data_IF_743937166802
#
_entry.id   IF_743937166802
#
_cell.length_a   1.000
_cell.length_b   1.000
_cell.length_c   1.000
_cell.angle_alpha   90.00
_cell.angle_beta   90.00
_cell.angle_gamma   90.00
#
_symmetry.space_group_name_H-M   'P 1'
#
loop_
_entity.id
_entity.type
_entity.pdbx_description
1 polymer ?
#
# COMPACT_ATOMS: atom_id res chain seq x y z
N UNK A 1 -49.74 -11.56 -32.39
CA UNK A 1 -48.39 -11.80 -32.79
C UNK A 1 -47.39 -10.99 -31.14
N UNK A 2 -46.93 -12.35 -30.35
CA UNK A 2 -46.83 -11.73 -29.25
C UNK A 2 -45.15 -11.46 -29.51
N UNK A 3 -44.85 -10.26 -28.93
CA UNK A 3 -43.73 -10.39 -29.15
C UNK A 3 -42.60 -10.87 -28.08
N UNK A 4 -42.00 -11.69 -28.47
CA UNK A 4 -40.99 -12.59 -27.35
C UNK A 4 -39.88 -11.68 -27.35
N UNK A 5 -40.00 -10.70 -26.90
CA UNK A 5 -38.55 -10.20 -26.24
C UNK A 5 -37.94 -10.88 -25.24
N UNK A 6 -37.00 -11.34 -26.02
CA UNK A 6 -35.68 -11.92 -25.16
C UNK A 6 -35.05 -11.48 -24.27
N UNK A 7 -35.87 -12.63 -22.84
CA UNK A 7 -35.05 -12.02 -21.54
C UNK A 7 -33.60 -12.52 -21.62
N UNK A 8 -32.77 -11.25 -21.51
CA UNK A 8 -31.86 -11.10 -21.04
C UNK A 8 -31.43 -11.58 -20.19
N UNK A 9 -30.56 -13.13 -20.20
CA UNK A 9 -29.82 -13.72 -18.84
C UNK A 9 -29.07 -12.51 -18.30
N UNK A 10 -29.94 -12.22 -16.84
CA UNK A 10 -28.60 -10.75 -16.36
C UNK A 10 -27.40 -11.64 -15.56
N UNK A 11 -27.34 -12.94 -15.58
CA UNK A 11 -26.15 -13.61 -14.84
C UNK A 11 -27.01 -13.59 -13.20
N UNK A 12 -28.12 -13.62 -13.19
CA UNK A 12 -29.09 -13.71 -11.68
C UNK A 12 -29.30 -15.04 -11.76
N UNK A 13 -29.17 -15.75 -10.84
CA UNK A 13 -29.34 -16.87 -9.84
C UNK A 13 -30.79 -16.99 -9.60
N UNK A 14 -31.95 -15.63 -8.93
CA UNK A 14 -32.81 -15.64 -8.50
C UNK A 14 -33.47 -16.14 -8.69
N UNK A 15 -34.53 -16.66 -7.82
CA UNK A 15 -35.79 -17.26 -8.02
C UNK A 15 -36.98 -16.39 -7.51
N UNK A 16 -38.23 -16.16 -8.32
CA UNK A 16 -39.30 -15.73 -7.84
C UNK A 16 -39.56 -15.87 -6.31
N UNK A 17 -39.77 -15.34 -5.27
CA UNK A 17 -39.96 -15.56 -3.79
C UNK A 17 -41.71 -15.33 -3.89
N UNK A 18 -42.22 -16.40 -3.27
CA UNK A 18 -43.36 -16.42 -3.25
C UNK A 18 -43.65 -15.47 -1.89
N UNK A 19 -45.20 -14.57 -1.28
CA UNK A 19 -45.54 -13.66 -0.03
C UNK A 19 -45.45 -14.85 1.11
N UNK A 20 -45.30 -16.00 0.58
CA UNK A 20 -45.24 -16.89 2.03
C UNK A 20 -43.64 -17.13 2.85
N UNK A 21 -42.84 -17.10 1.69
CA UNK A 21 -41.86 -17.40 1.76
C UNK A 21 -40.92 -16.17 2.27
N UNK A 22 -41.27 -14.94 1.73
CA UNK A 22 -40.30 -13.68 1.70
C UNK A 22 -41.08 -13.12 3.44
N UNK A 23 -42.17 -13.69 3.84
CA UNK A 23 -43.05 -13.72 5.61
C UNK A 23 -41.49 -14.62 6.34
N UNK A 24 -41.95 -15.65 6.11
CA UNK A 24 -40.36 -16.82 6.28
C UNK A 24 -39.36 -16.46 6.53
N UNK A 25 -39.05 -15.87 5.47
CA UNK A 25 -37.54 -15.09 5.07
C UNK A 25 -37.36 -13.85 6.14
N UNK A 26 -38.31 -13.35 6.67
CA UNK A 26 -38.42 -11.19 6.98
C UNK A 26 -38.38 -11.86 8.95
N UNK A 27 -38.94 -13.03 8.92
CA UNK A 27 -39.01 -13.09 10.63
C UNK A 27 -38.24 -14.04 11.56
N UNK A 28 -38.42 -14.29 13.04
CA UNK A 28 -37.40 -15.10 13.60
C UNK A 28 -35.81 -14.61 13.86
N UNK A 29 -35.31 -13.34 13.41
CA UNK A 29 -34.20 -13.30 13.94
C UNK A 29 -33.75 -12.76 15.21
N UNK A 30 -32.67 -13.09 15.75
CA UNK A 30 -32.27 -12.59 17.36
C UNK A 30 -31.45 -11.18 16.74
N UNK A 31 -31.59 -10.14 17.86
CA UNK A 31 -30.76 -8.87 17.53
C UNK A 31 -29.18 -9.42 17.92
N UNK A 32 -28.28 -8.81 17.15
CA UNK A 32 -27.05 -9.17 16.91
C UNK A 32 -26.09 -8.00 16.85
N UNK A 33 -26.19 -7.13 18.37
CA UNK A 33 -25.02 -5.90 18.27
C UNK A 33 -23.94 -6.21 18.33
N UNK A 34 -23.25 -5.37 17.98
CA UNK A 34 -21.63 -5.15 18.54
C UNK A 34 -21.32 -4.66 19.71
N UNK A 35 -20.22 -4.94 20.05
CA UNK A 35 -19.81 -4.54 21.44
C UNK A 35 -19.82 -3.57 21.90
N UNK A 36 -20.40 -2.52 22.69
CA UNK A 36 -20.41 -1.29 23.18
C UNK A 36 -19.06 -0.35 23.59
N UNK A 37 -17.92 -1.47 23.65
CA UNK A 37 -16.76 -1.34 23.81
C UNK A 37 -15.91 -1.20 22.10
N UNK A 38 -16.48 -1.81 21.21
CA UNK A 38 -15.76 -1.02 19.92
C UNK A 38 -15.43 -0.57 19.13
N UNK A 39 -14.19 -0.25 19.04
CA UNK A 39 -14.04 1.05 18.10
C UNK A 39 -13.11 1.13 16.77
N UNK A 40 -13.16 1.51 15.95
CA UNK A 40 -12.26 1.69 14.62
C UNK A 40 -10.91 1.85 14.92
N UNK A 41 -9.72 0.95 14.59
CA UNK A 41 -8.18 1.29 14.63
C UNK A 41 -8.40 3.20 14.84
N UNK A 42 -7.00 3.32 15.24
CA UNK A 42 -6.76 5.09 15.51
C UNK A 42 -8.40 6.04 15.47
N UNK A 43 -9.03 5.88 16.03
CA UNK A 43 -10.41 6.38 16.59
C UNK A 43 -10.20 7.48 17.60
N UNK A 44 -9.16 7.32 18.37
CA UNK A 44 -8.78 8.46 19.07
C UNK A 44 -7.58 9.75 18.08
N UNK A 45 -7.24 9.04 17.23
CA UNK A 45 -6.38 10.31 16.62
C UNK A 45 -6.71 11.30 15.16
N UNK A 46 -8.08 10.01 14.80
CA UNK A 46 -8.70 11.09 13.72
C UNK A 46 -9.54 12.47 14.36
N UNK A 47 -9.84 12.46 15.27
CA UNK A 47 -10.57 13.98 15.36
C UNK A 47 -9.20 15.06 14.95
N UNK A 48 -8.04 14.88 16.06
CA UNK A 48 -7.04 15.79 15.73
C UNK A 48 -7.04 15.97 14.11
N UNK A 49 -6.79 15.31 13.37
CA UNK A 49 -6.85 15.03 11.81
C UNK A 49 -7.69 16.29 11.43
N UNK A 50 -9.02 15.58 11.74
CA UNK A 50 -10.08 16.43 10.80
C UNK A 50 -9.99 17.88 11.46
N UNK A 51 -9.57 18.24 12.54
CA UNK A 51 -9.42 19.75 13.66
C UNK A 51 -8.23 20.50 12.03
N UNK A 52 -7.13 19.50 12.29
CA UNK A 52 -5.72 19.85 11.15
C UNK A 52 -6.49 20.25 9.49
N UNK A 53 -7.28 19.38 9.13
CA UNK A 53 -8.05 19.59 7.74
C UNK A 53 -9.48 20.96 8.16
N UNK A 54 -9.90 20.89 9.03
CA UNK A 54 -10.64 22.16 9.25
C UNK A 54 -10.07 23.54 9.59
N UNK A 55 -8.56 23.82 10.03
CA UNK A 55 -8.13 24.77 9.64
C UNK A 55 -7.46 25.42 8.40
N UNK A 56 -7.58 24.41 7.45
CA UNK A 56 -6.73 24.54 5.91
C UNK A 56 -8.18 25.37 4.91
N UNK A 57 -9.57 24.84 5.75
CA UNK A 57 -10.58 25.40 4.81
C UNK A 57 -11.51 25.79 5.65
N UNK A 58 -11.85 26.97 5.93
CA UNK A 58 -12.41 28.16 6.90
C UNK A 58 -13.52 28.41 6.11
N UNK A 59 -14.87 27.77 7.12
CA UNK A 59 -16.23 27.94 6.33
C UNK A 59 -16.21 27.31 4.87
N UNK A 60 -15.96 26.57 4.56
CA UNK A 60 -16.05 25.73 3.38
C UNK A 60 -16.35 23.94 3.49
N UNK A 61 -17.74 24.05 2.73
CA UNK A 61 -18.11 22.13 3.00
C UNK A 61 -16.93 21.61 2.05
N UNK A 62 -16.51 20.35 2.72
CA UNK A 62 -15.59 19.65 2.35
C UNK A 62 -16.70 17.85 2.41
N UNK A 63 -15.95 17.36 1.31
CA UNK A 63 -16.63 16.33 0.49
C UNK A 63 -15.75 15.18 0.45
N UNK A 64 -15.54 14.07 1.10
CA UNK A 64 -14.64 12.90 1.06
C UNK A 64 -14.95 11.93 1.00
N UNK A 65 -15.12 11.33 -0.05
CA UNK A 65 -15.89 9.71 -0.36
C UNK A 65 -14.59 8.42 -0.23
N UNK A 66 -15.28 7.31 0.47
CA UNK A 66 -14.55 6.30 0.77
C UNK A 66 -13.88 5.68 -1.28
N UNK A 67 -14.75 6.17 -2.06
CA UNK A 67 -14.69 5.30 -3.44
C UNK A 67 -15.94 4.49 -3.54
N UNK A 68 -16.29 3.98 -4.80
CA UNK A 68 -16.92 2.82 -5.29
C UNK A 68 -16.69 1.86 -5.87
N UNK A 69 -17.01 0.33 -5.55
CA UNK A 69 -16.80 -0.58 -6.06
C UNK A 69 -16.60 -0.80 -7.92
N UNK A 70 -15.40 -1.19 -8.02
CA UNK A 70 -14.44 -1.48 -9.02
C UNK A 70 -15.01 -2.84 -10.13
N UNK A 71 -16.06 -3.00 -10.56
CA UNK A 71 -16.17 -3.95 -11.60
C UNK A 71 -15.15 -5.24 -12.20
N UNK A 72 -14.58 -6.18 -11.77
CA UNK A 72 -13.34 -6.96 -12.37
C UNK A 72 -13.95 -8.08 -13.29
N UNK A 73 -14.99 -8.14 -13.65
CA UNK A 73 -15.63 -8.96 -14.48
C UNK A 73 -17.18 -9.44 -14.12
N UNK A 74 -17.64 -8.66 -15.08
CA UNK A 74 -19.45 -8.85 -15.40
C UNK A 74 -19.94 -8.38 -14.01
N UNK A 75 -20.46 -9.74 -12.87
CA UNK A 75 -21.03 -9.44 -11.91
C UNK A 75 -20.46 -9.43 -10.60
N UNK A 76 -19.00 -9.72 -10.32
CA UNK A 76 -17.38 -9.59 -9.70
C UNK A 76 -17.35 -8.14 -9.66
N UNK A 77 -16.76 -7.72 -8.51
CA UNK A 77 -15.55 -6.63 -8.29
C UNK A 77 -14.87 -7.30 -7.71
N UNK A 78 -13.47 -6.35 -8.20
CA UNK A 78 -12.35 -5.97 -7.42
C UNK A 78 -12.74 -5.85 -5.25
N UNK A 79 -11.41 -6.99 -5.25
CA UNK A 79 -11.86 -6.01 -3.21
C UNK A 79 -11.94 -4.43 -3.33
N UNK A 80 -12.10 -4.36 -2.59
CA UNK A 80 -12.54 -2.49 -2.48
C UNK A 80 -11.49 -2.16 -1.60
N UNK A 81 -10.93 -1.42 -2.04
CA UNK A 81 -9.81 -0.54 -0.64
C UNK A 81 -10.78 1.02 -0.40
N UNK A 82 -11.18 1.44 0.43
CA UNK A 82 -11.24 3.21 0.73
C UNK A 82 -10.37 4.15 0.27
N UNK A 83 -10.34 5.20 -0.17
CA UNK A 83 -9.46 6.19 -0.22
C UNK A 83 -8.96 6.62 0.89
N UNK A 84 -7.93 6.79 0.73
CA UNK A 84 -6.83 6.63 1.67
C UNK A 84 -6.80 8.44 2.80
N UNK A 85 -6.86 9.41 2.20
CA UNK A 85 -8.14 10.52 2.86
C UNK A 85 -9.17 9.95 3.95
N UNK A 86 -9.61 9.19 3.18
CA UNK A 86 -11.44 8.84 3.98
C UNK A 86 -10.73 7.92 4.73
N UNK A 87 -10.16 6.79 4.83
CA UNK A 87 -9.49 5.95 6.05
C UNK A 87 -8.90 6.83 6.95
N UNK A 88 -7.75 7.72 6.93
CA UNK A 88 -7.06 8.78 7.57
C UNK A 88 -7.89 9.35 7.75
N UNK A 89 -9.14 10.25 7.50
CA UNK A 89 -9.69 10.61 8.59
C UNK A 89 -10.91 10.02 9.18
N UNK A 90 -11.28 8.91 9.45
CA UNK A 90 -12.73 8.50 9.75
C UNK A 90 -11.83 6.96 10.55
N UNK A 91 -10.58 6.23 10.60
CA UNK A 91 -10.35 5.15 10.49
C UNK A 91 -11.21 3.85 10.23
N UNK A 92 -11.91 3.81 9.06
CA UNK A 92 -12.63 3.31 8.30
C UNK A 92 -11.87 2.70 7.16
N UNK A 93 -11.55 1.04 7.17
CA UNK A 93 -10.66 0.43 6.53
C UNK A 93 -11.33 -0.87 5.86
N UNK A 94 -12.61 -1.35 6.05
CA UNK A 94 -13.01 -2.27 5.84
C UNK A 94 -13.56 -2.45 4.30
N UNK A 95 -13.86 -3.52 3.88
CA UNK A 95 -14.42 -3.61 2.28
C UNK A 95 -16.00 -2.84 1.91
N UNK A 96 -16.76 -3.04 3.28
CA UNK A 96 -18.05 -2.81 3.29
C UNK A 96 -18.31 -1.11 3.28
N UNK A 97 -17.42 -0.30 2.87
CA UNK A 97 -17.29 1.31 2.87
C UNK A 97 -17.51 1.98 1.76
N UNK A 98 -17.43 0.80 0.54
CA UNK A 98 -17.98 1.35 -0.89
C UNK A 98 -19.04 2.35 -0.63
N UNK A 99 -19.18 3.38 -1.55
CA UNK A 99 -20.17 4.19 -1.83
C UNK A 99 -20.37 5.13 -0.48
N UNK A 100 -19.47 5.39 0.93
CA UNK A 100 -19.89 5.73 2.15
C UNK A 100 -18.88 6.98 1.65
N UNK A 101 -19.32 8.04 2.21
CA UNK A 101 -19.02 9.93 2.01
C UNK A 101 -18.27 10.30 3.56
N UNK A 102 -18.44 11.26 3.63
CA UNK A 102 -17.31 11.59 4.88
C UNK A 102 -17.66 13.30 4.61
N UNK A 103 -18.54 13.94 4.75
CA UNK A 103 -18.89 15.40 4.83
C UNK A 103 -18.55 16.36 6.52
N UNK A 104 -17.38 17.15 5.81
CA UNK A 104 -17.20 18.14 7.11
C UNK A 104 -17.93 19.67 6.50
N UNK A 105 -19.23 19.79 7.55
CA UNK A 105 -20.37 20.78 7.53
C UNK A 105 -19.28 21.93 8.07
N UNK A 106 -19.30 23.61 7.62
CA UNK A 106 -18.81 24.24 8.71
C UNK A 106 -19.77 24.83 9.65
N UNK A 107 -19.01 24.62 10.94
CA UNK A 107 -19.89 24.66 11.87
C UNK A 107 -19.45 26.29 12.90
N UNK A 108 -17.90 26.71 12.23
CA UNK A 108 -17.77 28.10 12.70
C UNK A 108 -16.58 28.42 11.98
N UNK A 109 -15.97 29.47 12.33
CA UNK A 109 -14.95 30.18 11.72
C UNK A 109 -13.69 29.02 11.22
N UNK A 110 -13.44 28.52 12.78
CA UNK A 110 -12.58 27.26 11.92
C UNK A 110 -12.88 26.00 11.88
N UNK A 111 -14.08 25.22 12.07
CA UNK A 111 -14.70 24.48 12.90
C UNK A 111 -15.30 23.84 11.61
N UNK A 112 -16.09 22.75 11.84
CA UNK A 112 -16.50 21.73 10.86
C UNK A 112 -17.29 20.57 11.96
N UNK A 113 -17.92 20.54 11.69
CA UNK A 113 -19.34 18.90 12.13
C UNK A 113 -18.95 17.68 11.46
N UNK A 114 -18.41 17.00 11.21
CA UNK A 114 -18.06 15.74 10.82
C UNK A 114 -19.55 14.88 10.70
N UNK A 115 -20.05 14.62 9.57
CA UNK A 115 -21.20 13.41 9.21
C UNK A 115 -20.69 12.41 8.20
N UNK A 116 -20.70 11.17 9.00
CA UNK A 116 -20.65 9.78 7.78
C UNK A 116 -21.92 9.46 7.42
N UNK A 117 -22.18 10.03 5.67
CA UNK A 117 -23.07 9.17 4.87
C UNK A 117 -22.85 7.87 4.88
N UNK A 118 -23.48 6.99 5.03
CA UNK A 118 -23.17 5.44 4.84
C UNK A 118 -24.34 4.48 4.61
N UNK A 119 -24.57 3.30 4.05
CA UNK A 119 -25.56 2.45 4.13
C UNK A 119 -25.13 1.59 5.29
N UNK A 120 -26.30 1.98 6.18
CA UNK A 120 -26.42 1.12 7.46
C UNK A 120 -26.74 -0.21 7.23
N UNK A 121 -27.02 -1.11 8.04
CA UNK A 121 -27.57 -2.77 8.14
C UNK A 121 -28.86 -2.82 7.07
N UNK A 122 -28.93 -3.59 6.32
CA UNK A 122 -29.79 -4.46 5.62
C UNK A 122 -30.80 -4.64 6.17
N UNK A 123 -32.47 -4.03 6.00
CA UNK A 123 -33.41 -4.27 6.48
C UNK A 123 -33.96 -5.88 5.67
N UNK A 124 -34.09 -6.61 7.01
CA UNK A 124 -34.46 -8.28 6.75
C UNK A 124 -35.80 -8.23 6.21
N UNK A 125 -37.17 -7.35 6.39
CA UNK A 125 -38.32 -7.30 5.60
C UNK A 125 -38.31 -5.78 5.65
N UNK A 126 -38.42 -5.64 4.07
CA UNK A 126 -39.32 -4.02 3.79
C UNK A 126 -40.60 -4.47 3.68
N UNK A 127 -41.63 -3.63 3.26
CA UNK A 127 -43.17 -4.49 3.40
C UNK A 127 -43.60 -5.44 2.74
N UNK A 128 -42.94 -5.90 0.99
CA UNK A 128 -43.11 -6.67 0.55
C UNK A 128 -41.95 -7.94 0.51
N UNK A 129 -41.45 -8.36 1.15
CA UNK A 129 -40.81 -9.67 1.82
C UNK A 129 -39.53 -9.50 1.08
N UNK A 130 -39.07 -8.62 0.20
CA UNK A 130 -38.00 -9.04 -0.62
C UNK A 130 -36.48 -8.00 -0.36
N UNK A 131 -36.55 -7.72 0.65
CA UNK A 131 -35.47 -6.86 1.00
C UNK A 131 -34.14 -6.54 0.30
N UNK A 132 -33.43 -5.63 0.47
CA UNK A 132 -32.04 -5.40 0.08
C UNK A 132 -31.17 -6.63 1.18
N UNK A 133 -31.46 -7.02 2.15
CA UNK A 133 -30.26 -8.18 2.38
C UNK A 133 -30.60 -9.86 1.82
N UNK A 134 -31.25 -9.60 1.08
CA UNK A 134 -31.62 -10.68 0.13
C UNK A 134 -31.28 -10.62 -1.43
N UNK A 135 -31.60 -9.39 -1.55
CA UNK A 135 -31.77 -9.10 -3.12
C UNK A 135 -30.19 -8.20 -3.54
N UNK A 136 -29.92 -7.58 -3.00
CA UNK A 136 -28.54 -6.81 -3.17
C UNK A 136 -27.56 -7.62 -3.02
N UNK A 137 -26.90 -8.23 -4.17
CA UNK A 137 -25.82 -8.71 -4.19
C UNK A 137 -24.09 -8.37 -3.65
N UNK A 138 -24.56 -6.60 -4.11
CA UNK A 138 -23.02 -6.20 -3.63
C UNK A 138 -22.78 -5.59 -2.22
N UNK A 139 -24.33 -5.07 -1.44
CA UNK A 139 -24.53 -4.24 0.18
C UNK A 139 -25.45 -5.68 0.59
N UNK A 140 -26.22 -6.14 -0.05
CA UNK A 140 -27.39 -7.11 1.53
C UNK A 140 -26.29 -7.91 2.03
N UNK A 141 -26.62 -7.87 3.55
CA UNK A 141 -25.84 -8.82 4.20
C UNK A 141 -26.35 -9.94 3.93
N UNK A 142 -26.73 -11.11 3.66
CA UNK A 142 -26.71 -11.91 3.42
C UNK A 142 -25.42 -12.86 2.34
N UNK A 143 -25.20 -11.76 1.69
CA UNK A 143 -23.94 -12.13 0.13
C UNK A 143 -22.71 -11.68 1.03
N UNK A 144 -22.81 -10.49 1.73
CA UNK A 144 -21.51 -9.76 1.54
C UNK A 144 -21.53 -9.48 3.47
N UNK A 145 -22.03 -9.71 4.69
CA UNK A 145 -22.03 -10.09 5.65
C UNK A 145 -22.22 -8.76 6.69
N UNK A 146 -22.25 -9.09 7.72
CA UNK A 146 -22.95 -7.65 8.74
C UNK A 146 -22.66 -6.65 8.55
N UNK A 147 -22.79 -5.39 8.21
CA UNK A 147 -22.85 -3.96 8.89
C UNK A 147 -23.42 -3.23 9.95
N UNK A 148 -22.68 -2.29 10.35
CA UNK A 148 -23.41 -1.51 11.57
C UNK A 148 -24.38 -0.73 11.21
N UNK A 149 -25.35 -0.70 12.22
CA UNK A 149 -26.44 0.35 12.15
C UNK A 149 -25.75 1.76 12.23
N UNK A 150 -26.83 2.69 12.29
CA UNK A 150 -26.42 4.13 12.21
C UNK A 150 -25.82 4.44 13.83
N UNK A 151 -26.57 3.41 14.82
CA UNK A 151 -26.32 4.15 16.06
C UNK A 151 -24.87 3.33 16.42
N UNK A 152 -24.12 2.29 15.98
CA UNK A 152 -23.08 1.86 15.99
C UNK A 152 -22.15 2.03 15.30
N UNK A 153 -22.41 2.84 14.04
CA UNK A 153 -21.53 3.66 13.44
C UNK A 153 -20.71 4.20 13.91
N UNK A 154 -21.80 5.38 14.34
CA UNK A 154 -21.26 6.33 15.45
C UNK A 154 -20.88 6.17 16.62
N UNK A 155 -20.91 4.81 17.29
CA UNK A 155 -20.00 4.63 18.29
C UNK A 155 -18.95 3.79 18.29
N UNK A 156 -18.42 3.36 16.61
CA UNK A 156 -17.11 3.12 15.90
C UNK A 156 -16.50 3.92 16.06
N UNK A 157 -17.06 4.94 15.21
CA UNK A 157 -16.34 6.40 15.13
C UNK A 157 -16.06 7.84 15.83
N UNK A 158 -17.12 7.83 16.55
CA UNK A 158 -17.26 9.07 16.63
C UNK A 158 -17.63 9.76 16.32
N UNK A 159 -18.04 9.54 15.27
CA UNK A 159 -18.38 10.79 14.32
C UNK A 159 -20.10 10.05 13.71
N UNK A 160 -20.71 12.04 13.77
CA UNK A 160 -22.05 11.28 13.26
C UNK A 160 -22.41 10.61 12.43
N UNK A 161 -23.88 9.82 12.53
CA UNK A 161 -23.73 8.99 11.01
C UNK A 161 -25.47 9.41 10.13
N UNK A 162 -25.30 9.56 8.97
CA UNK A 162 -26.42 9.83 8.49
C UNK A 162 -26.54 8.70 7.14
N UNK A 163 -27.86 8.23 6.88
CA UNK A 163 -28.45 7.27 6.25
C UNK A 163 -27.52 7.88 4.60
N UNK A 164 -26.94 7.40 3.63
CA UNK A 164 -26.25 7.88 2.15
C UNK A 164 -27.41 8.27 1.49
N UNK A 165 -28.81 8.08 1.52
CA UNK A 165 -29.90 8.57 0.99
C UNK A 165 -30.03 10.63 1.29
N UNK A 166 -29.87 10.28 2.72
CA UNK A 166 -29.59 12.07 2.82
C UNK A 166 -28.53 12.78 2.53
N UNK A 167 -27.29 12.16 2.14
CA UNK A 167 -26.26 13.14 1.63
C UNK A 167 -26.97 14.30 0.74
N UNK A 168 -28.04 14.78 0.19
CA UNK A 168 -28.42 15.87 -0.42
C UNK A 168 -27.66 16.62 -1.10
N UNK A 169 -27.34 17.80 -1.50
CA UNK A 169 -26.44 18.51 -2.77
C UNK A 169 -25.18 18.00 -2.79
N UNK A 170 -24.75 18.00 -3.98
CA UNK A 170 -22.76 17.84 -4.05
C UNK A 170 -22.12 18.98 -3.86
N UNK A 171 -22.84 20.10 -3.48
CA UNK A 171 -21.81 21.28 -3.53
C UNK A 171 -21.17 21.33 -2.52
N UNK A 172 -20.15 21.97 -2.83
CA UNK A 172 -18.66 22.13 -1.98
C UNK A 172 -17.39 21.61 -2.22
N UNK A 173 -16.11 21.59 -1.97
CA UNK A 173 -15.21 20.95 -2.10
C UNK A 173 -14.77 19.44 -2.33
N UNK A 174 -14.79 19.10 -2.93
CA UNK A 174 -15.06 17.26 -3.44
C UNK A 174 -13.20 16.61 -3.37
N UNK A 175 -12.80 15.79 -2.43
CA UNK A 175 -11.53 15.20 -2.36
C UNK A 175 -11.06 14.83 -3.86
N UNK A 176 -12.10 14.04 -4.66
CA UNK A 176 -11.82 13.29 -6.19
C UNK A 176 -11.39 14.29 -7.15
N UNK A 177 -12.09 15.62 -7.03
CA UNK A 177 -11.99 16.77 -8.33
C UNK A 177 -11.34 17.67 -7.67
N UNK A 178 -11.58 18.31 -6.42
CA UNK A 178 -10.73 19.44 -5.89
C UNK A 178 -9.02 19.39 -5.93
N UNK A 179 -8.40 19.84 -6.41
CA UNK A 179 -6.61 19.71 -6.53
C UNK A 179 -6.35 20.13 -5.55
N UNK A 180 -7.24 21.04 -4.82
CA UNK A 180 -6.39 21.83 -3.77
C UNK A 180 -6.67 20.75 -2.09
N UNK A 181 -7.76 20.90 -2.29
CA UNK A 181 -8.06 19.70 -1.49
C UNK A 181 -7.36 18.58 -1.70
N UNK A 182 -7.41 17.85 -2.54
CA UNK A 182 -6.30 16.64 -2.80
C UNK A 182 -4.88 17.01 -2.33
N UNK A 183 -4.31 18.35 -2.29
CA UNK A 183 -3.43 18.64 -2.00
C UNK A 183 -2.80 18.56 -0.78
N UNK A 184 -3.48 19.67 -0.38
CA UNK A 184 -3.91 19.83 1.41
C UNK A 184 -3.83 18.41 2.21
N UNK A 185 -5.16 17.30 1.75
CA UNK A 185 -5.26 16.11 2.37
C UNK A 185 -3.61 15.28 2.19
N UNK A 186 -2.99 15.64 1.05
CA UNK A 186 -1.40 14.98 0.88
C UNK A 186 -0.63 15.33 2.01
N UNK A 187 -0.64 16.66 1.96
CA UNK A 187 0.50 17.55 2.87
C UNK A 187 0.10 17.44 4.20
N UNK A 188 -1.03 17.17 4.75
CA UNK A 188 -1.70 16.94 6.04
C UNK A 188 -0.89 15.38 6.60
N UNK A 189 -0.59 14.22 5.66
CA UNK A 189 -0.11 12.58 5.77
C UNK A 189 1.10 12.84 5.96
N UNK A 190 2.11 14.09 5.31
CA UNK A 190 3.57 14.01 4.97
C UNK A 190 3.86 13.72 6.54
N UNK A 191 3.81 14.55 7.57
CA UNK A 191 3.84 14.21 8.90
C UNK A 191 2.84 13.08 9.66
N UNK A 192 3.26 11.74 9.92
CA UNK A 192 2.68 10.79 10.32
C UNK A 192 2.52 10.96 12.08
N UNK A 193 1.62 10.89 12.64
CA UNK A 193 1.38 10.80 13.79
C UNK A 193 2.01 9.27 14.77
N UNK A 194 2.24 9.35 15.93
CA UNK A 194 2.77 7.95 16.53
C UNK A 194 2.08 7.27 16.75
N UNK A 195 1.01 6.85 16.05
CA UNK A 195 -0.09 5.64 15.39
C UNK A 195 0.14 5.35 14.70
N UNK A 196 0.34 6.00 13.64
CA UNK A 196 0.89 5.89 12.05
C UNK A 196 2.13 5.49 12.06
N UNK A 197 2.91 5.88 12.72
CA UNK A 197 4.27 4.99 12.64
C UNK A 197 4.38 3.91 13.24
N UNK A 198 3.51 3.38 14.30
CA UNK A 198 3.09 2.34 14.88
C UNK A 198 2.75 1.31 13.46
N UNK A 199 1.55 1.66 13.04
CA UNK A 199 1.24 0.64 12.11
C UNK A 199 2.05 0.74 11.23
N UNK A 200 3.14 1.31 10.79
CA UNK A 200 4.15 1.32 9.95
C UNK A 200 4.99 0.65 10.14
N UNK A 201 5.36 0.44 11.69
CA UNK A 201 6.51 -0.42 11.79
C UNK A 201 5.62 -2.33 11.93
N UNK A 202 4.35 -2.04 12.06
CA UNK A 202 3.46 -3.19 12.21
C UNK A 202 3.84 -4.06 10.62
N UNK A 203 3.43 -3.07 9.56
CA UNK A 203 3.67 -3.64 8.15
C UNK A 203 5.29 -4.36 8.26
N UNK A 204 6.09 -3.31 8.33
CA UNK A 204 7.29 -3.69 8.51
C UNK A 204 8.00 -5.07 9.29
N UNK A 205 7.15 -5.45 9.81
CA UNK A 205 7.20 -6.39 10.81
C UNK A 205 6.90 -7.59 10.25
N UNK A 206 5.66 -7.48 9.74
CA UNK A 206 5.19 -8.63 8.60
C UNK A 206 6.10 -9.08 7.43
N UNK A 207 6.35 -7.52 6.64
CA UNK A 207 7.00 -7.77 5.70
C UNK A 207 8.48 -8.78 5.86
N UNK A 208 9.11 -8.11 7.17
CA UNK A 208 10.47 -9.10 7.31
C UNK A 208 9.94 -10.85 7.53
N UNK A 209 9.01 -11.15 8.10
CA UNK A 209 8.51 -12.46 8.54
C UNK A 209 8.00 -13.38 6.87
N UNK A 210 7.62 -12.40 6.05
CA UNK A 210 7.46 -12.76 4.76
C UNK A 210 8.87 -12.73 3.74
N UNK A 211 9.30 -11.94 4.21
CA UNK A 211 10.87 -12.67 3.86
C UNK A 211 11.31 -13.65 3.96
N UNK A 212 11.47 -13.61 5.15
CA UNK A 212 11.71 -15.12 5.60
C UNK A 212 11.05 -16.58 5.31
N UNK A 213 10.33 -15.80 4.54
CA UNK A 213 9.20 -17.20 4.38
C UNK A 213 9.46 -17.40 3.00
N UNK A 214 9.99 -16.47 2.32
CA UNK A 214 10.19 -16.72 1.48
C UNK A 214 11.54 -17.56 0.86
N UNK A 215 12.56 -17.00 1.81
CA UNK A 215 14.25 -17.35 2.28
C UNK A 215 13.51 -19.04 2.35
N UNK A 216 13.17 -19.79 3.16
CA UNK A 216 12.60 -21.19 3.47
C UNK A 216 11.88 -21.35 2.48
N UNK A 217 11.80 -20.58 1.72
CA UNK A 217 10.65 -21.65 0.17
C UNK A 217 11.84 -21.62 -1.03
N UNK A 218 12.76 -20.92 -0.89
CA UNK A 218 13.57 -20.93 -2.54
C UNK A 218 13.70 -22.42 -2.68
N UNK A 219 14.32 -23.33 -2.18
CA UNK A 219 14.36 -24.56 -2.40
C UNK A 219 13.31 -25.31 -3.42
N UNK A 220 11.92 -24.96 -2.87
CA UNK A 220 10.95 -25.38 -3.72
C UNK A 220 10.65 -24.64 -5.30
N UNK A 221 11.10 -23.40 -5.32
CA UNK A 221 10.82 -22.30 -5.81
C UNK A 221 11.71 -23.06 -6.74
N UNK A 222 13.31 -23.34 -6.36
CA UNK A 222 14.43 -23.08 -7.08
C UNK A 222 13.98 -24.44 -8.22
N UNK A 223 12.94 -25.68 -7.83
CA UNK A 223 12.56 -26.77 -8.68
C UNK A 223 10.84 -26.56 -9.55
N UNK A 224 10.59 -25.52 -9.17
CA UNK A 224 9.08 -24.95 -9.53
C UNK A 224 9.40 -24.21 -11.03
N UNK A 225 8.54 -24.87 -12.13
CA UNK A 225 8.75 -23.94 -13.63
C UNK A 225 8.37 -22.50 -13.70
N UNK A 226 7.75 -21.96 -12.59
CA UNK A 226 7.19 -20.58 -12.39
C UNK A 226 8.15 -19.90 -11.08
N UNK A 227 9.17 -20.29 -11.01
CA UNK A 227 10.04 -19.94 -9.67
C UNK A 227 9.60 -18.37 -8.83
N UNK A 228 9.53 -17.67 -9.56
CA UNK A 228 8.78 -16.18 -9.96
C UNK A 228 8.13 -16.27 -8.91
N UNK A 229 6.84 -16.41 -9.75
CA UNK A 229 5.51 -16.66 -8.92
C UNK A 229 5.12 -17.49 -7.94
N UNK A 230 5.68 -18.66 -7.57
CA UNK A 230 6.24 -19.53 -6.09
C UNK A 230 6.41 -18.19 -5.28
N UNK A 231 7.41 -17.42 -5.58
CA UNK A 231 7.89 -16.46 -4.55
C UNK A 231 6.66 -15.98 -4.40
N UNK A 232 5.75 -15.08 -4.94
CA UNK A 232 5.01 -13.87 -4.90
C UNK A 232 3.99 -14.80 -4.35
N UNK A 233 3.66 -16.15 -4.77
CA UNK A 233 2.68 -16.81 -3.74
C UNK A 233 3.16 -16.90 -2.54
N UNK A 234 3.65 -17.58 -2.19
CA UNK A 234 4.45 -17.11 -0.76
C UNK A 234 4.35 -16.21 -0.20
N UNK A 235 5.02 -15.10 -0.27
CA UNK A 235 4.79 -14.05 0.10
C UNK A 235 3.03 -13.26 0.40
N UNK A 236 2.49 -13.37 -0.72
CA UNK A 236 1.12 -13.11 -0.41
C UNK A 236 0.22 -14.04 0.39
N UNK A 237 0.99 -15.36 0.76
CA UNK A 237 0.34 -15.73 1.88
C UNK A 237 0.55 -15.47 3.22
N UNK A 238 1.63 -15.04 3.56
CA UNK A 238 2.24 -13.85 4.31
C UNK A 238 0.85 -12.86 4.60
N UNK A 239 1.40 -11.86 3.94
CA UNK A 239 0.63 -11.09 3.24
C UNK A 239 -0.93 -10.71 3.92
N UNK A 240 -1.45 -12.06 3.37
CA UNK A 240 -3.03 -11.99 3.19
C UNK A 240 -3.35 -12.62 4.79
N UNK A 241 -2.33 -13.35 5.48
CA UNK A 241 -2.79 -14.24 6.21
C UNK A 241 -2.52 -12.34 7.68
N UNK A 242 -1.53 -12.32 7.57
CA UNK A 242 -1.32 -11.33 8.97
C UNK A 242 -2.00 -9.64 8.51
N UNK A 243 -2.52 -9.66 7.05
CA UNK A 243 -3.22 -8.17 7.21
C UNK A 243 -4.01 -8.04 5.86
N UNK A 244 -4.11 -6.79 5.39
CA UNK A 244 -5.22 -6.75 4.07
C UNK A 244 -4.65 -7.41 2.90
N UNK A 245 -3.59 -7.68 2.81
CA UNK A 245 -2.89 -8.40 1.69
C UNK A 245 -1.61 -7.23 1.30
N UNK A 246 -1.00 -7.45 -0.16
CA UNK A 246 0.15 -6.62 -0.57
C UNK A 246 -0.12 -4.99 -0.44
N UNK A 247 0.45 -4.05 -0.36
CA UNK A 247 0.30 -3.00 -0.72
C UNK A 247 0.31 -2.55 -2.18
N UNK A 248 1.61 -3.31 -2.38
CA UNK A 248 1.43 -3.14 -4.40
C UNK A 248 2.09 -4.13 -4.69
N UNK A 249 1.75 -4.70 -6.08
CA UNK A 249 2.27 -5.61 -7.15
C UNK A 249 3.73 -6.22 -6.27
N UNK A 250 4.01 -7.33 -5.66
CA UNK A 250 5.08 -7.77 -5.55
C UNK A 250 5.62 -8.09 -6.91
N UNK A 251 6.85 -7.92 -6.81
CA UNK A 251 8.52 -8.07 -7.78
C UNK A 251 9.16 -9.37 -7.07
N UNK A 252 9.53 -10.25 -8.00
CA UNK A 252 10.26 -11.35 -7.77
C UNK A 252 11.29 -11.99 -9.40
N UNK A 253 11.97 -10.69 -9.14
CA UNK A 253 12.69 -10.89 -10.31
C UNK A 253 13.80 -11.34 -10.50
N UNK A 254 14.15 -12.81 -10.99
CA UNK A 254 15.75 -13.39 -11.08
C UNK A 254 16.31 -13.23 -12.28
N UNK A 255 17.61 -13.18 -11.96
CA UNK A 255 18.41 -12.99 -13.09
C UNK A 255 18.38 -11.46 -13.72
N UNK A 256 17.87 -11.54 -15.18
CA UNK A 256 18.08 -10.44 -16.24
C UNK A 256 16.59 -9.95 -15.92
N UNK A 257 15.70 -10.78 -15.35
CA UNK A 257 14.77 -9.84 -14.92
C UNK A 257 14.28 -8.73 -14.03
N UNK A 258 15.45 -8.57 -13.10
CA UNK A 258 16.11 -8.10 -11.98
C UNK A 258 16.39 -6.65 -13.20
N UNK A 259 16.84 -6.47 -14.09
CA UNK A 259 16.90 -5.34 -14.54
C UNK A 259 15.51 -4.65 -15.04
N UNK A 260 14.70 -5.77 -14.79
CA UNK A 260 13.27 -4.64 -15.40
C UNK A 260 12.44 -3.82 -14.04
N UNK A 261 12.31 -2.54 -13.82
CA UNK A 261 12.36 -2.16 -12.48
C UNK A 261 10.58 -2.49 -11.49
N UNK A 262 10.03 -2.37 -12.63
CA UNK A 262 8.49 -3.40 -11.84
C UNK A 262 8.26 -4.50 -12.91
N UNK A 263 8.87 -5.90 -12.56
CA UNK A 263 8.80 -6.97 -13.19
C UNK A 263 7.93 -7.45 -11.93
N UNK A 264 6.36 -7.39 -12.21
CA UNK A 264 5.65 -8.43 -11.91
C UNK A 264 4.72 -9.04 -12.68
N UNK A 265 5.23 -9.13 -13.88
CA UNK A 265 4.53 -10.44 -14.19
C UNK A 265 5.19 -11.95 -13.69
N UNK A 266 6.50 -11.92 -13.07
CA UNK A 266 6.75 -12.89 -11.88
C UNK A 266 6.51 -14.45 -12.64
N UNK A 267 7.23 -14.71 -14.10
CA UNK A 267 6.83 -15.71 -14.84
C UNK A 267 7.91 -16.85 -15.10
N UNK A 268 9.39 -16.09 -14.56
CA UNK A 268 9.96 -16.92 -14.88
C UNK A 268 10.83 -17.76 -13.86
N UNK A 269 11.69 -18.84 -14.67
CA UNK A 269 12.28 -20.08 -13.58
C UNK A 269 13.04 -19.32 -12.20
N UNK A 270 13.69 -19.67 -11.37
CA UNK A 270 14.85 -19.54 -10.98
C UNK A 270 15.95 -19.91 -11.11
N UNK A 271 17.22 -19.47 -11.18
CA UNK A 271 18.54 -20.64 -11.67
C UNK A 271 18.93 -20.21 -10.25
N UNK A 272 19.83 -21.36 -9.65
CA UNK A 272 20.39 -21.10 -8.55
C UNK A 272 22.15 -20.41 -8.69
N UNK A 273 22.45 -20.01 -9.41
CA UNK A 273 23.50 -19.16 -9.89
C UNK A 273 23.44 -17.81 -10.16
N UNK A 274 21.64 -17.10 -10.38
CA UNK A 274 21.70 -15.74 -10.33
C UNK A 274 21.21 -14.93 -8.91
N UNK A 275 21.00 -14.13 -9.04
CA UNK A 275 20.35 -12.60 -8.21
C UNK A 275 18.56 -13.24 -8.40
N UNK A 276 17.63 -13.22 -7.04
CA UNK A 276 16.75 -12.78 -6.85
C UNK A 276 16.58 -11.38 -6.20
N UNK A 277 16.20 -10.41 -6.95
CA UNK A 277 15.38 -8.95 -6.27
C UNK A 277 13.81 -9.26 -5.91
N UNK A 278 13.67 -9.51 -4.51
CA UNK A 278 12.49 -9.39 -3.90
C UNK A 278 12.24 -7.86 -3.56
N UNK A 279 11.02 -7.24 -3.71
CA UNK A 279 10.61 -6.27 -3.44
C UNK A 279 9.20 -6.04 -3.45
N UNK A 280 8.48 -6.42 -1.93
CA UNK A 280 7.59 -6.54 -1.30
C UNK A 280 7.14 -6.10 -0.26
N UNK A 281 5.99 -5.49 0.30
CA UNK A 281 5.37 -5.07 1.28
C UNK A 281 4.30 -5.48 1.67
N UNK A 282 3.59 -5.73 2.99
CA UNK A 282 2.09 -5.86 3.45
C UNK A 282 1.81 -4.81 3.82
N UNK A 283 0.33 -4.74 3.82
CA UNK A 283 -0.36 -3.76 3.97
C UNK A 283 -1.16 -4.42 5.08
N UNK A 284 -1.52 -3.72 6.39
CA UNK A 284 -1.55 -3.98 7.45
C UNK A 284 -3.26 -3.88 7.40
N UNK A 285 -4.32 -4.55 7.89
CA UNK A 285 -5.56 -3.82 7.86
C UNK A 285 -6.16 -2.51 8.30
N UNK A 286 -5.19 -1.43 8.67
CA UNK A 286 -5.45 -0.41 8.83
C UNK A 286 -4.70 0.20 7.90
N UNK A 287 -4.65 -0.68 6.35
CA UNK A 287 -3.99 0.01 5.14
C UNK A 287 -2.60 0.45 4.96
N UNK A 288 -1.92 0.79 6.31
CA UNK A 288 -0.34 1.38 6.14
C UNK A 288 0.47 0.45 5.84
N UNK A 289 0.75 0.16 4.42
CA UNK A 289 2.17 -0.42 4.09
C UNK A 289 3.83 -0.40 4.36
N UNK A 290 4.30 -1.69 4.34
CA UNK A 290 6.01 -1.37 4.12
C UNK A 290 6.28 -1.16 2.57
N UNK A 291 7.54 -0.93 2.31
CA UNK A 291 8.29 -1.12 1.22
C UNK A 291 9.51 -1.51 1.58
N UNK A 292 9.99 -2.94 1.00
CA UNK A 292 11.21 -3.28 1.43
C UNK A 292 11.55 -3.99 0.40
N UNK A 293 12.91 -3.97 -0.15
CA UNK A 293 13.68 -4.45 -1.52
C UNK A 293 14.91 -5.29 -0.74
N UNK A 294 14.96 -6.46 -0.90
CA UNK A 294 16.36 -7.19 -0.84
C UNK A 294 16.37 -7.92 -2.14
N UNK A 295 18.31 -7.88 -2.70
CA UNK A 295 18.79 -8.95 -3.65
C UNK A 295 19.56 -9.88 -2.97
N UNK A 296 18.96 -10.87 -3.67
CA UNK A 296 19.18 -12.31 -2.50
C UNK A 296 20.07 -13.02 -3.47
N UNK A 297 21.39 -13.85 -3.53
CA UNK A 297 21.88 -14.76 -3.95
C UNK A 297 21.10 -16.08 -4.06
N UNK A 298 20.65 -16.72 -5.02
CA UNK A 298 19.88 -17.91 -5.33
C UNK A 298 20.86 -19.26 -4.43
N UNK A 299 22.08 -19.14 -4.95
CA UNK A 299 22.91 -20.09 -4.39
C UNK A 299 23.41 -19.88 -3.03
N UNK A 300 22.77 -19.33 -2.22
CA UNK A 300 22.82 -19.01 -0.95
C UNK A 300 24.58 -17.76 -0.66
N UNK A 301 25.38 -17.68 -1.76
CA UNK A 301 26.39 -16.98 -2.06
C UNK A 301 26.62 -16.10 -2.67
N UNK A 302 26.77 -14.75 -2.83
CA UNK A 302 27.28 -13.95 -3.61
C UNK A 302 28.45 -14.17 -4.21
N UNK A 303 28.75 -14.35 -5.95
CA UNK A 303 29.52 -14.33 -6.67
C UNK A 303 30.64 -13.20 -6.54
N UNK A 304 31.70 -12.82 -6.95
CA UNK A 304 32.31 -11.95 -7.03
C UNK A 304 32.05 -10.48 -7.77
N UNK A 305 31.48 -10.77 -8.81
CA UNK A 305 30.91 -10.02 -9.84
C UNK A 305 29.28 -9.45 -9.23
N UNK A 306 28.81 -10.83 -8.17
CA UNK A 306 27.34 -9.92 -7.69
C UNK A 306 27.89 -9.25 -6.76
N UNK A 307 28.40 -9.27 -5.93
CA UNK A 307 29.38 -8.69 -4.31
C UNK A 307 29.38 -7.10 -4.74
N UNK A 308 30.38 -7.13 -6.08
CA UNK A 308 30.92 -6.06 -6.15
C UNK A 308 29.63 -5.32 -6.75
N UNK A 309 29.01 -5.60 -6.98
CA UNK A 309 27.56 -4.50 -7.63
C UNK A 309 26.76 -4.51 -6.33
N UNK A 310 26.39 -5.20 -5.75
CA UNK A 310 25.69 -5.25 -4.74
C UNK A 310 26.35 -4.68 -3.38
N UNK A 311 27.89 -4.21 -3.40
CA UNK A 311 28.14 -3.43 -2.36
C UNK A 311 28.44 -1.75 -2.80
N UNK A 312 28.23 -1.81 -3.97
CA UNK A 312 27.86 -0.20 -4.44
C UNK A 312 27.03 0.37 -4.46
N UNK A 313 25.53 -0.42 -4.50
CA UNK A 313 24.52 -0.26 -4.13
C UNK A 313 24.39 0.00 -2.57
N UNK A 314 24.46 -0.80 -1.76
CA UNK A 314 25.05 -0.62 -0.45
C UNK A 314 25.67 0.54 -0.08
N UNK A 315 26.35 0.83 -0.33
CA UNK A 315 27.28 2.09 -0.47
C UNK A 315 26.20 3.34 -0.78
N UNK A 316 25.58 3.04 -2.03
CA UNK A 316 25.09 4.21 -2.48
C UNK A 316 23.77 4.25 -1.22
N UNK A 317 23.12 3.27 -0.87
CA UNK A 317 22.20 3.14 0.09
C UNK A 317 22.36 3.99 1.76
N UNK A 318 23.96 3.61 2.19
CA UNK A 318 24.19 4.01 3.39
C UNK A 318 24.43 5.50 3.57
N UNK A 319 25.10 6.01 1.90
CA UNK A 319 25.14 7.60 1.62
C UNK A 319 23.73 8.45 1.60
N UNK A 320 23.09 7.62 1.26
CA UNK A 320 21.43 7.86 1.13
C UNK A 320 21.08 8.23 2.65
N UNK A 321 20.80 7.33 3.78
CA UNK A 321 20.37 7.75 4.59
C UNK A 321 21.04 8.16 5.50
N UNK A 322 22.65 8.57 5.58
CA UNK A 322 23.46 9.31 6.05
C UNK A 322 22.92 10.70 6.28
N UNK A 323 22.10 11.40 5.18
CA UNK A 323 21.72 12.78 4.31
C UNK A 323 20.86 13.04 5.19
N UNK A 324 19.75 12.10 5.55
CA UNK A 324 18.30 12.00 5.95
C UNK A 324 18.94 12.86 7.53
N UNK A 325 17.36 14.04 7.54
CA UNK A 325 17.90 14.56 8.86
C UNK A 325 16.63 15.45 8.66
N UNK A 326 16.19 16.24 9.90
CA UNK A 326 15.78 17.41 9.49
C UNK A 326 16.38 18.44 9.11
N UNK A 327 15.03 19.63 8.56
CA UNK A 327 15.93 20.18 7.16
C UNK A 327 16.91 20.21 6.26
N UNK A 328 17.14 18.49 6.11
CA UNK A 328 17.62 18.65 5.27
C UNK A 328 16.55 18.48 4.01
N UNK A 329 16.57 18.51 2.69
CA UNK A 329 16.02 19.04 1.25
C UNK A 329 15.23 17.42 0.94
N UNK A 330 14.26 17.06 0.78
CA UNK A 330 13.85 15.28 0.52
C UNK A 330 14.92 14.95 -0.72
N UNK A 331 15.13 15.69 -1.40
CA UNK A 331 16.14 14.97 -2.38
C UNK A 331 17.96 15.29 -2.64
N UNK A 332 18.32 15.59 -1.23
CA UNK A 332 19.93 15.24 -0.57
C UNK A 332 19.49 13.79 -0.66
N UNK A 333 19.44 12.92 0.07
CA UNK A 333 19.74 11.48 -0.23
C UNK A 333 19.81 10.74 -1.79
N UNK A 334 19.16 11.04 -2.39
CA UNK A 334 19.04 10.91 -4.08
C UNK A 334 20.55 11.40 -4.14
N UNK A 335 20.45 12.40 -4.04
CA UNK A 335 22.12 13.11 -4.57
C UNK A 335 23.42 12.41 -4.05
N UNK A 336 22.90 12.07 -2.40
CA UNK A 336 24.41 11.03 -2.21
C UNK A 336 24.42 9.82 -2.52
N UNK A 337 23.24 9.45 -2.50
CA UNK A 337 23.24 8.03 -3.19
C UNK A 337 24.09 7.90 -5.11
N UNK A 338 23.35 8.50 -5.49
CA UNK A 338 23.61 8.53 -7.15
C UNK A 338 24.79 9.38 -7.49
N UNK A 339 25.95 9.93 -6.47
CA UNK A 339 27.36 10.25 -6.40
C UNK A 339 28.10 8.87 -6.14
N UNK A 340 27.74 8.68 -5.11
CA UNK A 340 28.34 6.83 -5.14
C UNK A 340 28.17 6.10 -6.26
N UNK A 341 27.15 6.06 -6.77
CA UNK A 341 26.90 5.06 -8.24
C UNK A 341 27.79 5.21 -9.07
N UNK A 342 27.69 6.65 -9.83
CA UNK A 342 28.54 7.34 -10.51
C UNK A 342 30.26 7.47 -10.71
N UNK A 343 30.64 7.53 -8.88
CA UNK A 343 32.13 7.22 -8.85
C UNK A 343 32.70 5.75 -8.73
N UNK A 344 31.55 5.25 -8.38
CA UNK A 344 31.84 3.66 -8.82
C UNK A 344 31.63 3.08 -10.53
N UNK A 345 30.75 3.29 -10.67
CA UNK A 345 30.84 3.42 -11.99
C UNK A 345 32.20 3.93 -13.07
N UNK A 346 32.61 5.32 -12.76
CA UNK A 346 33.66 5.69 -13.52
C UNK A 346 35.06 4.60 -13.09
N UNK A 347 35.32 4.00 -11.48
CA UNK A 347 36.30 3.52 -10.97
C UNK A 347 35.92 2.17 -11.69
N UNK A 348 34.96 1.41 -12.06
CA UNK A 348 34.64 0.21 -12.99
C UNK A 348 35.29 0.74 -14.74
N UNK A 349 35.30 1.88 -15.18
CA UNK A 349 35.94 2.31 -16.47
C UNK A 349 34.06 2.33 -17.10
N UNK A 350 33.25 1.82 -16.67
CA UNK A 350 31.99 1.88 -17.20
C UNK A 350 31.54 3.10 -17.66
N UNK A 351 32.33 4.31 -16.84
CA UNK A 351 31.77 5.72 -17.62
C UNK A 351 33.31 6.46 -17.12
N UNK A 352 33.36 7.52 -18.03
CA UNK A 352 35.07 8.01 -18.08
C UNK A 352 35.37 8.38 -16.58
N UNK A 353 34.04 9.11 -16.53
CA UNK A 353 34.57 9.98 -14.82
C UNK A 353 33.06 9.88 -14.50
N UNK A 354 33.12 10.68 -13.02
CA UNK A 354 32.14 10.66 -12.16
C UNK A 354 30.98 11.83 -12.43
N UNK A 355 30.99 12.68 -13.30
CA UNK A 355 30.45 13.99 -13.53
C UNK A 355 29.44 14.01 -14.62
N UNK A 356 28.61 14.47 -14.45
CA UNK A 356 27.16 15.25 -15.09
C UNK A 356 25.95 13.64 -14.65
N UNK A 357 25.40 13.18 -16.00
CA UNK A 357 24.10 12.50 -15.64
C UNK A 357 24.49 11.09 -15.98
N UNK A 358 25.61 10.83 -16.77
CA UNK A 358 25.76 9.22 -17.48
C UNK A 358 25.45 8.30 -16.62
N UNK A 359 25.61 8.27 -15.37
CA UNK A 359 25.21 7.39 -14.58
C UNK A 359 23.73 6.94 -14.70
N UNK A 360 22.50 7.80 -15.13
CA UNK A 360 21.35 7.57 -15.49
C UNK A 360 21.26 6.23 -16.22
N UNK A 361 21.61 5.85 -17.04
CA UNK A 361 21.55 4.88 -17.83
C UNK A 361 21.06 3.94 -17.02
N UNK A 362 21.85 3.42 -16.24
CA UNK A 362 21.92 2.51 -15.17
C UNK A 362 20.88 2.40 -13.73
N UNK A 363 20.48 3.92 -13.50
CA UNK A 363 19.41 3.96 -12.48
C UNK A 363 18.38 4.99 -12.75
N UNK A 364 17.91 5.19 -13.34
CA UNK A 364 17.01 6.13 -13.98
C UNK A 364 16.06 6.64 -12.82
N UNK A 365 15.81 5.70 -11.83
CA UNK A 365 14.38 6.24 -11.08
C UNK A 365 14.89 7.34 -9.65
N UNK A 366 14.09 8.10 -8.83
CA UNK A 366 14.40 8.28 -7.89
C UNK A 366 14.67 7.64 -6.63
N UNK A 367 15.65 7.46 -6.03
CA UNK A 367 15.84 6.30 -5.21
C UNK A 367 14.96 6.71 -3.58
N UNK A 368 13.59 7.04 -3.80
CA UNK A 368 12.98 6.92 -2.58
C UNK A 368 11.66 7.81 -2.64
N UNK A 369 10.61 7.37 -1.99
CA UNK A 369 9.61 8.16 -2.10
C UNK A 369 9.07 8.24 -0.56
N UNK A 370 7.95 9.14 -0.09
CA UNK A 370 7.19 9.08 1.23
C UNK A 370 6.29 7.75 1.11
N UNK A 371 6.21 7.16 2.10
CA UNK A 371 5.41 5.98 2.59
C UNK A 371 4.32 6.31 3.45
N UNK A 372 3.23 5.45 3.51
CA UNK A 372 2.49 5.42 4.71
C UNK A 372 1.24 4.93 3.96
N UNK A 373 -0.21 5.68 4.07
CA UNK A 373 -1.76 4.46 3.57
C UNK A 373 -0.57 4.06 2.06
N UNK A 374 -0.33 4.99 1.63
CA UNK A 374 -0.18 4.59 0.02
C UNK A 374 1.44 4.05 0.22
N UNK A 375 1.42 3.46 -0.88
CA UNK A 375 2.95 3.23 -1.15
C UNK A 375 3.54 3.90 -1.37
N UNK A 376 3.23 4.85 -2.86
CA UNK A 376 3.93 5.99 -3.14
C UNK A 376 2.90 7.34 -2.61
N UNK A 377 3.11 7.40 -1.01
CA UNK A 377 2.07 8.08 -0.37
C UNK A 377 2.52 9.97 -0.33
N UNK A 378 1.29 10.42 -0.36
CA UNK A 378 0.89 12.00 -0.45
C UNK A 378 1.43 12.34 -2.07
N UNK A 379 1.44 12.11 -3.31
CA UNK A 379 1.37 11.94 -4.37
C UNK A 379 1.16 12.98 -4.90
N UNK A 380 0.11 14.49 -3.96
CA UNK A 380 -0.97 14.71 -4.52
C UNK A 380 -0.55 16.29 -3.55
N UNK A 381 0.98 16.10 -3.00
CA UNK A 381 1.34 17.42 -1.88
C UNK A 381 1.87 17.99 -3.36
N UNK A 382 1.77 19.52 -2.94
CA UNK A 382 2.66 20.10 -3.73
C UNK A 382 4.37 19.99 -3.93
N UNK A 383 4.40 20.18 -5.01
CA UNK A 383 6.20 19.97 -4.76
C UNK A 383 7.17 20.30 -3.94
N UNK A 384 6.77 21.67 -3.87
CA UNK A 384 7.33 22.89 -2.92
C UNK A 384 7.27 21.89 -1.59
N UNK A 385 6.79 21.25 -0.96
CA UNK A 385 6.20 20.73 0.09
C UNK A 385 6.68 19.70 0.04
N UNK A 386 6.75 18.37 -1.17
CA UNK A 386 7.37 17.30 -0.88
C UNK A 386 8.48 17.08 -1.54
N UNK A 387 8.91 17.23 -2.48
CA UNK A 387 10.38 17.12 -3.56
C UNK A 387 11.60 18.23 -3.66
N UNK A 388 10.73 19.49 -2.92
CA UNK A 388 11.52 20.62 -2.60
C UNK A 388 11.56 20.92 -1.35
N UNK A 389 10.64 20.23 -0.30
CA UNK A 389 10.63 20.49 0.99
C UNK A 389 11.58 19.97 2.08
N UNK A 390 11.99 20.41 3.05
CA UNK A 390 12.82 20.52 4.11
C UNK A 390 11.66 18.78 4.81
N UNK A 391 12.99 17.94 5.23
CA UNK A 391 12.30 17.01 5.90
C UNK A 391 11.86 17.21 7.88
N UNK A 392 10.95 16.81 8.05
CA UNK A 392 10.22 17.06 9.13
C UNK A 392 10.32 15.57 10.11
N UNK A 393 10.44 15.82 11.56
CA UNK A 393 10.42 14.67 12.33
C UNK A 393 9.35 13.92 12.25
N UNK A 394 8.69 12.61 12.06
CA UNK A 394 7.80 11.92 11.73
C UNK A 394 7.24 11.88 10.96
N UNK A 395 8.06 12.17 9.40
CA UNK A 395 7.81 11.63 8.21
C UNK A 395 8.52 10.45 8.02
N UNK A 396 7.61 9.49 6.76
CA UNK A 396 8.16 8.30 6.37
C UNK A 396 8.56 8.32 5.06
N UNK A 397 9.75 7.34 4.75
CA UNK A 397 10.09 7.71 3.26
C UNK A 397 11.12 6.18 3.04
N UNK A 398 11.04 5.74 2.08
CA UNK A 398 12.12 4.64 1.61
C UNK A 398 13.20 5.30 0.79
N UNK A 399 14.32 4.55 0.99
CA UNK A 399 15.69 4.87 0.66
C UNK A 399 16.00 3.18 -0.12
N UNK A 400 15.83 3.67 -1.86
CA UNK A 400 15.67 2.48 -2.98
C UNK A 400 16.86 2.63 -3.88
N UNK A 401 17.98 2.96 -3.69
CA UNK A 401 19.28 2.95 -4.83
C UNK A 401 18.66 1.56 -5.54
N UNK A 402 19.02 1.86 -6.70
CA UNK A 402 19.54 0.19 -7.48
C UNK A 402 20.32 0.67 -8.47
N UNK A 403 21.12 -0.67 -9.01
CA UNK A 403 21.99 -0.66 -10.44
C UNK A 403 20.98 -1.49 -11.72
N UNK A 404 20.49 -1.47 -12.45
CA UNK A 404 19.90 -1.98 -13.64
C UNK A 404 20.81 -2.19 -14.87
N UNK A 405 21.35 -3.17 -14.79
CA UNK A 405 22.91 -3.27 -16.12
C UNK A 405 22.00 -4.61 -17.11
N UNK A 406 21.25 -4.07 -18.11
CA UNK A 406 21.08 -4.57 -18.72
C UNK A 406 21.66 -5.54 -19.66
N UNK A 407 21.13 -7.01 -19.60
CA UNK A 407 21.55 -7.75 -20.11
C UNK A 407 22.86 -7.31 -21.74
N UNK A 408 21.70 -6.97 -22.95
CA UNK A 408 22.20 -6.41 -24.19
C UNK A 408 22.81 -5.08 -24.06
N UNK A 409 22.88 -4.64 -23.27
CA UNK A 409 23.60 -3.46 -23.17
C UNK A 409 25.30 -3.27 -23.31
N UNK A 410 26.09 -3.03 -24.61
CA UNK A 410 26.77 -3.81 -25.37
C UNK A 410 28.62 -2.70 -23.96
N UNK A 411 27.28 -1.18 -23.71
CA UNK A 411 28.74 -0.41 -23.39
C UNK A 411 28.96 -1.20 -22.11
N UNK A 412 28.48 -2.05 -21.34
CA UNK A 412 28.67 -2.76 -20.18
C UNK A 412 30.13 -4.20 -20.38
N UNK A 413 30.83 -3.94 -19.52
CA UNK A 413 31.89 -5.56 -19.48
C UNK A 413 30.68 -6.93 -19.75
N UNK A 414 31.07 -7.90 -20.44
CA UNK A 414 29.74 -8.99 -20.58
C UNK A 414 29.55 -9.52 -18.83
N UNK A 415 30.56 -9.31 -17.92
CA UNK A 415 30.33 -10.13 -16.65
C UNK A 415 29.86 -9.58 -15.65
N UNK A 416 29.32 -8.17 -16.82
CA UNK A 416 28.04 -7.00 -15.43
C UNK A 416 26.97 -7.37 -16.05
N UNK A 417 26.60 -7.84 -17.29
CA UNK A 417 25.33 -7.94 -18.07
C UNK A 417 24.39 -8.56 -17.66
N UNK A 418 23.13 -7.98 -16.96
CA UNK A 418 22.33 -9.07 -16.41
C UNK A 418 21.95 -8.83 -15.02
N UNK A 419 22.47 -8.42 -14.68
CA UNK A 419 22.45 -8.22 -13.15
C UNK A 419 21.83 -7.05 -12.83
N UNK A 420 21.05 -7.03 -11.81
CA UNK A 420 20.39 -6.08 -11.38
C UNK A 420 20.13 -5.89 -9.64
N UNK A 421 20.17 -5.26 -9.13
CA UNK A 421 20.26 -4.75 -7.53
C UNK A 421 19.37 -3.70 -7.18
N UNK A 422 18.64 -3.73 -6.01
CA UNK A 422 18.27 -3.02 -5.47
C UNK A 422 18.43 -3.24 -4.24
N UNK A 423 18.28 -2.18 -3.16
CA UNK A 423 18.14 -2.36 -1.64
C UNK A 423 17.63 -1.27 -1.06
N UNK A 424 16.51 -1.38 -0.27
CA UNK A 424 15.58 -1.03 -0.02
C UNK A 424 14.93 -0.83 1.64
N UNK A 425 14.73 -0.35 2.39
CA UNK A 425 14.36 0.08 3.51
C UNK A 425 13.59 1.26 3.69
N UNK A 426 12.62 1.12 4.87
CA UNK A 426 11.60 2.10 5.27
C UNK A 426 12.18 2.53 6.73
N UNK A 427 12.30 4.27 6.23
CA UNK A 427 12.85 5.13 7.63
C UNK A 427 11.70 6.10 8.02
N UNK A 428 11.90 6.54 9.18
CA UNK A 428 10.98 7.54 9.75
C UNK A 428 12.01 8.35 10.31
N UNK A 429 11.67 9.74 9.63
CA UNK A 429 12.92 11.44 10.50
C UNK A 429 12.79 11.17 11.97
N UNK A 430 13.62 11.19 12.50
CA UNK A 430 13.58 11.51 13.87
C UNK A 430 14.16 12.93 14.30
N UNK A 431 14.18 13.60 15.67
CA UNK A 431 15.12 14.53 15.87
C UNK A 431 16.30 14.41 15.03
N UNK A 432 17.02 13.69 15.32
CA UNK A 432 18.28 13.62 15.22
C UNK A 432 18.81 12.68 14.07
N UNK A 433 17.79 12.78 13.45
CA UNK A 433 18.73 12.01 11.87
C UNK A 433 16.98 11.03 11.16
N UNK A 434 17.50 9.95 11.04
CA UNK A 434 16.80 8.92 10.21
C UNK A 434 17.33 7.76 11.30
N UNK A 435 15.49 6.97 11.54
CA UNK A 435 16.00 5.61 12.55
C UNK A 435 14.90 4.49 11.16
N UNK A 436 16.26 3.62 11.34
CA UNK A 436 15.67 2.29 10.22
C UNK A 436 14.68 1.79 10.97
N UNK A 437 13.08 1.39 10.12
CA UNK A 437 12.60 0.78 10.29
C UNK A 437 12.13 -0.84 10.06
N UNK A 438 12.89 -1.36 8.85
CA UNK A 438 13.53 -2.34 8.80
C UNK A 438 14.44 -3.20 8.99
N UNK A 439 15.37 -2.65 10.13
CA UNK A 439 17.04 -3.19 10.13
C UNK A 439 16.78 -4.62 11.32
N UNK A 440 15.96 -5.02 11.09
CA UNK A 440 15.68 -6.55 11.63
C UNK A 440 16.30 -7.42 9.59
N UNK A 441 15.81 -6.71 9.15
CA UNK A 441 16.75 -7.82 7.69
C UNK A 441 17.65 -7.44 7.43
N UNK A 442 19.00 -8.15 7.19
CA UNK A 442 19.92 -7.92 7.24
C UNK A 442 20.10 -7.26 5.31
N UNK A 443 21.31 -6.48 5.29
CA UNK A 443 21.47 -5.79 3.97
C UNK A 443 22.83 -5.73 3.65
N UNK A 444 24.08 -6.57 4.53
CA UNK A 444 25.47 -6.08 4.18
C UNK A 444 25.62 -8.19 3.60
N UNK A 445 26.32 -8.45 2.93
CA UNK A 445 26.22 -9.47 1.90
C UNK A 445 27.24 -10.59 2.56
N UNK A 446 27.80 -10.32 4.34
CA UNK A 446 27.83 -11.72 4.86
C UNK A 446 26.45 -11.27 6.17
N UNK A 447 25.89 -10.28 6.45
CA UNK A 447 24.05 -10.12 6.86
C UNK A 447 23.43 -11.34 6.38
N UNK A 448 23.35 -10.84 4.91
CA UNK A 448 22.21 -11.96 3.77
C UNK A 448 22.98 -12.89 3.84
N UNK A 449 23.98 -13.56 3.66
CA UNK A 449 24.60 -15.02 3.11
C UNK A 449 23.99 -15.77 5.13
N UNK A 450 24.66 -15.10 5.98
CA UNK A 450 24.50 -16.02 7.12
C UNK A 450 22.87 -16.20 7.43
N UNK A 451 22.13 -15.05 7.44
CA UNK A 451 20.68 -15.23 7.36
C UNK A 451 20.14 -16.04 6.67
N UNK A 452 20.38 -16.09 5.44
CA UNK A 452 19.74 -17.17 4.61
C UNK A 452 20.20 -18.38 4.98
N UNK A 453 21.62 -18.78 5.38
CA UNK A 453 22.51 -19.81 5.65
C UNK A 453 21.39 -20.93 6.81
N UNK A 454 20.63 -19.51 7.99
CA UNK A 454 19.88 -20.05 9.31
C UNK A 454 18.97 -20.17 8.44
N UNK A 455 18.04 -19.62 7.97
CA UNK A 455 16.81 -19.73 7.53
C UNK A 455 16.67 -21.55 6.81
N UNK A 456 17.63 -21.74 5.49
CA UNK A 456 17.81 -22.65 5.23
C UNK A 456 18.29 -24.22 5.84
N UNK A 457 19.12 -23.89 6.79
CA UNK A 457 19.26 -24.92 7.43
C UNK A 457 18.30 -25.53 8.95
N UNK A 458 17.42 -24.72 9.23
CA UNK A 458 16.48 -24.35 10.14
C UNK A 458 15.08 -25.69 9.61
N UNK A 459 14.73 -26.42 10.38
CA UNK A 459 14.33 -27.78 10.20
C UNK A 459 12.60 -27.56 9.50
#
# INVERSE_FOLDING_TARGET
MTDASARLNTGSHDRPVSPELSRFMAGNWAATPLPDSARVPGHAVTPARRARLSARFPGERLIVPAGELKVRSNDCDHRFRPHSAYAWLTGLTGEDQAGHVLVMEPSGPHAHEAVLYLRPRSPRADGDGDGEFYRDRRYGEFWVGRRPDLAEAERLTGIRCAHLDGLGSPAGRHAASDSELAAALSELRLVKDVWEVEQLQLAVDHTTAGFEDVVRALPRALAHPRGERWIEGVFGLRARAEGNGTGYETIAASGAHACTLHWIRNDGRLNGTELLLLDAGVETDTLYTADITRTLPLSGRFSPVQRQVYELVLAAQEAGIAALRPGASFGDFHRAGMRVIAEGLAEWGVLKDAEGDLHRRYTLCSSGHMLGLDVHDCAKARAETYLDGALEEGQVLTVEPGLYLQPDDETLPPELRGIGVRIEDDLVITANGARLMSGALPRTVSGIEDWMGHLLDAP
#
